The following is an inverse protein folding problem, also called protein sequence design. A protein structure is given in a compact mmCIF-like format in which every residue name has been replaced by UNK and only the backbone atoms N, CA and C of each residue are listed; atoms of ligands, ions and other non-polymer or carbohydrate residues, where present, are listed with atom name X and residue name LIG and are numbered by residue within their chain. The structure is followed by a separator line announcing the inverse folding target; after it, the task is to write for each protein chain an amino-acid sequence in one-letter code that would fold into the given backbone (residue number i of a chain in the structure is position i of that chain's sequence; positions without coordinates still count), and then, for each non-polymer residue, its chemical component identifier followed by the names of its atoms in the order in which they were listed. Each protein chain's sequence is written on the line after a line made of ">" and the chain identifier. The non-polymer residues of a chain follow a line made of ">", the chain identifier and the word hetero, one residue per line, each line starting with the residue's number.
data_IF_415783845679
#
_entry.id   IF_415783845679
#
_cell.length_a   1.000
_cell.length_b   1.000
_cell.length_c   1.000
_cell.angle_alpha   90.00
_cell.angle_beta   90.00
_cell.angle_gamma   90.00
#
_symmetry.space_group_name_H-M   'P 1'
#
loop_
_entity.id
_entity.type
_entity.pdbx_description
1 polymer ?
#
# COMPACT_ATOMS: atom_id res chain seq x y z
N UNK A 1 -10.91 48.56 -67.90
CA UNK A 1 -9.93 49.05 -67.11
C UNK A 1 -9.45 48.35 -65.83
N UNK A 2 -8.29 47.40 -65.63
CA UNK A 2 -7.31 47.56 -64.40
C UNK A 2 -8.05 47.99 -63.49
N UNK A 3 -7.78 47.74 -62.12
CA UNK A 3 -6.43 46.90 -61.67
C UNK A 3 -6.50 45.62 -60.79
N UNK A 4 -5.75 44.61 -60.94
CA UNK A 4 -5.69 43.55 -59.72
C UNK A 4 -4.76 44.30 -58.44
N UNK A 5 -5.12 44.25 -57.31
CA UNK A 5 -4.24 45.15 -56.28
C UNK A 5 -3.37 43.13 -55.30
N UNK A 6 -2.53 42.75 -55.56
CA UNK A 6 -2.33 41.80 -54.57
C UNK A 6 -1.31 42.54 -53.46
N UNK A 7 -1.63 42.21 -52.31
CA UNK A 7 -0.94 42.24 -51.14
C UNK A 7 -1.87 41.62 -50.00
N UNK A 8 -1.07 41.24 -48.79
CA UNK A 8 0.14 40.63 -49.09
C UNK A 8 -0.67 39.90 -47.26
N UNK A 9 -0.35 38.27 -47.76
CA UNK A 9 -0.64 37.33 -46.28
C UNK A 9 0.77 37.19 -45.47
N UNK A 10 0.80 38.16 -44.50
CA UNK A 10 1.68 37.96 -43.47
C UNK A 10 1.19 36.63 -42.69
N UNK A 11 1.99 35.39 -42.84
CA UNK A 11 2.40 34.68 -42.00
C UNK A 11 3.40 34.82 -41.01
N UNK A 12 2.72 35.17 -39.90
CA UNK A 12 3.95 34.98 -38.79
C UNK A 12 3.68 34.01 -38.47
N UNK A 13 4.83 32.78 -39.07
CA UNK A 13 5.13 31.47 -38.14
C UNK A 13 5.59 32.13 -37.11
N UNK A 14 5.08 32.26 -35.89
CA UNK A 14 6.28 32.10 -34.78
C UNK A 14 6.59 30.74 -34.57
N UNK A 15 7.77 30.21 -34.91
CA UNK A 15 8.81 29.06 -34.88
C UNK A 15 9.45 29.28 -33.45
N UNK A 16 8.97 29.50 -32.32
CA UNK A 16 9.34 29.91 -30.65
C UNK A 16 9.58 28.35 -30.72
N UNK A 17 11.27 28.25 -30.45
CA UNK A 17 11.39 26.56 -30.19
C UNK A 17 11.02 26.97 -28.60
N UNK A 18 9.79 26.34 -28.67
CA UNK A 18 9.12 25.72 -26.97
C UNK A 18 10.38 24.43 -26.49
N UNK A 19 11.59 25.98 -26.17
CA UNK A 19 12.48 24.86 -24.84
C UNK A 19 11.33 24.28 -24.05
N UNK A 20 11.25 22.63 -24.09
CA UNK A 20 10.80 21.96 -23.34
C UNK A 20 11.00 21.82 -22.19
N UNK A 21 10.42 22.41 -20.92
CA UNK A 21 10.84 22.19 -19.93
C UNK A 21 11.01 21.39 -19.71
N UNK A 22 12.27 20.21 -19.24
CA UNK A 22 12.23 19.43 -18.90
C UNK A 22 12.43 19.37 -17.46
N UNK A 23 11.01 19.30 -17.36
CA UNK A 23 10.53 19.18 -15.61
C UNK A 23 10.86 17.80 -15.46
N UNK A 24 11.75 16.92 -15.24
CA UNK A 24 12.33 15.96 -14.46
C UNK A 24 11.46 16.10 -12.80
N UNK A 25 10.74 15.07 -12.70
CA UNK A 25 10.01 14.57 -11.47
C UNK A 25 11.64 14.53 -10.27
N UNK A 26 11.50 15.32 -9.13
CA UNK A 26 12.10 15.03 -8.58
C UNK A 26 12.56 13.61 -8.06
N UNK A 27 13.55 13.16 -7.43
CA UNK A 27 13.76 11.89 -7.14
C UNK A 27 13.37 11.27 -5.99
N UNK A 28 12.66 10.79 -5.16
CA UNK A 28 11.99 10.19 -4.02
C UNK A 28 10.88 9.20 -3.74
N UNK A 29 9.91 9.12 -2.86
CA UNK A 29 8.88 7.82 -2.63
C UNK A 29 7.44 9.16 -2.36
N UNK A 30 6.30 8.66 -3.51
CA UNK A 30 5.64 9.07 -3.66
C UNK A 30 4.10 8.78 -3.45
N UNK A 31 2.86 9.47 -3.15
CA UNK A 31 1.87 8.77 -2.65
C UNK A 31 0.62 8.87 -3.99
N UNK A 32 0.02 7.97 -4.63
CA UNK A 32 -0.46 8.14 -5.46
C UNK A 32 -1.69 7.87 -5.48
N UNK A 33 -3.10 8.25 -6.18
CA UNK A 33 -4.26 7.38 -6.54
C UNK A 33 -5.13 8.07 -6.90
N UNK A 34 -6.39 7.76 -6.94
CA UNK A 34 -7.53 9.05 -7.62
C UNK A 34 -7.04 10.06 -7.58
N UNK A 35 -6.43 10.97 -6.65
CA UNK A 35 -6.35 12.14 -6.36
C UNK A 35 -5.41 12.60 -6.68
N UNK A 36 -4.89 11.85 -7.80
CA UNK A 36 -3.34 12.34 -8.62
C UNK A 36 -3.58 11.38 -10.22
N UNK A 37 -4.52 10.88 -10.37
CA UNK A 37 -4.77 10.04 -11.22
C UNK A 37 -3.36 9.31 -12.06
N UNK A 38 -3.43 8.26 -10.75
CA UNK A 38 -2.14 7.50 -10.44
C UNK A 38 -0.40 8.11 -11.14
N UNK A 39 -0.21 9.58 -10.95
CA UNK A 39 0.84 9.47 -11.53
C UNK A 39 1.22 10.46 -10.26
N UNK A 40 2.47 10.79 -9.99
CA UNK A 40 3.71 11.24 -8.86
C UNK A 40 3.23 12.42 -9.03
N UNK A 41 3.04 13.59 -8.01
CA UNK A 41 2.97 14.96 -8.05
C UNK A 41 3.99 15.62 -6.52
N UNK A 42 4.72 16.63 -6.91
CA UNK A 42 5.30 17.13 -5.59
C UNK A 42 4.60 17.43 -4.85
N UNK A 43 3.27 17.37 -4.26
CA UNK A 43 2.60 17.66 -3.05
C UNK A 43 2.54 16.14 -1.94
N UNK A 44 2.71 15.85 -3.13
CA UNK A 44 2.32 13.90 -2.29
C UNK A 44 3.79 12.97 -2.14
N UNK A 45 4.98 14.09 -2.08
CA UNK A 45 6.45 13.19 -1.99
C UNK A 45 6.00 13.10 -0.27
N UNK A 46 6.43 12.47 -0.22
CA UNK A 46 6.93 11.53 1.03
C UNK A 46 7.90 12.05 1.80
N UNK A 47 8.33 12.30 3.02
CA UNK A 47 9.66 12.97 4.08
C UNK A 47 10.39 11.72 4.37
N UNK A 48 11.71 11.58 4.43
CA UNK A 48 12.11 10.13 4.86
C UNK A 48 12.94 10.62 6.61
N UNK A 49 12.41 9.95 7.22
CA UNK A 49 12.52 10.12 8.98
C UNK A 49 12.77 8.76 9.55
N UNK A 50 14.14 8.76 10.29
CA UNK A 50 14.27 7.37 10.80
C UNK A 50 14.35 6.22 9.77
N UNK A 51 14.81 6.33 8.66
CA UNK A 51 14.21 4.89 7.92
C UNK A 51 12.68 4.70 7.57
N UNK A 52 12.08 5.61 7.61
CA UNK A 52 10.35 5.45 7.61
C UNK A 52 10.06 6.67 6.38
N UNK A 53 9.63 6.58 5.22
CA UNK A 53 9.29 7.32 4.66
C UNK A 53 7.84 7.58 4.88
N UNK A 54 6.78 8.78 5.42
CA UNK A 54 5.61 9.23 5.59
C UNK A 54 5.30 10.39 4.87
N UNK A 55 3.88 10.51 5.03
CA UNK A 55 2.98 11.11 4.35
C UNK A 55 1.94 11.48 5.36
N UNK A 56 1.39 12.93 5.72
CA UNK A 56 -0.16 12.78 6.13
C UNK A 56 -0.95 13.63 5.05
N UNK A 57 -2.05 12.42 4.54
CA UNK A 57 -2.73 12.40 3.50
C UNK A 57 -4.18 12.93 4.23
N UNK A 58 -4.33 14.33 3.40
CA UNK A 58 -5.76 14.92 3.83
C UNK A 58 -6.96 13.46 3.47
N UNK A 59 -7.67 12.97 4.11
CA UNK A 59 -8.94 11.78 3.91
C UNK A 59 -10.06 12.98 2.57
N UNK A 60 -10.07 13.66 2.40
CA UNK A 60 -10.68 14.68 2.01
C UNK A 60 -10.47 14.62 0.21
N UNK A 61 -9.20 14.12 0.07
CA UNK A 61 -8.70 13.65 -1.40
C UNK A 61 -8.96 12.37 -1.59
N UNK A 62 -9.56 11.40 -0.33
CA UNK A 62 -9.61 10.22 -1.45
C UNK A 62 -11.53 9.94 -1.45
N UNK A 63 -10.82 9.18 -2.72
CA UNK A 63 -12.26 8.87 -3.34
C UNK A 63 -12.44 7.07 -3.06
N UNK A 64 -14.19 7.41 -2.39
CA UNK A 64 -14.40 5.77 -1.78
C UNK A 64 -15.36 5.00 -2.39
N UNK A 65 -14.76 4.20 -3.00
CA UNK A 65 -15.79 3.49 -3.98
C UNK A 65 -16.46 1.84 -3.03
N UNK A 66 -17.66 1.49 -2.70
CA UNK A 66 -17.83 0.77 -1.48
C UNK A 66 -17.63 1.03 -0.34
N UNK A 67 -17.37 2.33 0.69
CA UNK A 67 -16.43 2.28 1.62
C UNK A 67 -14.87 2.18 1.49
N UNK A 68 -14.45 2.07 0.14
CA UNK A 68 -13.46 1.38 0.01
C UNK A 68 -12.08 2.63 -0.73
N UNK A 69 -11.33 3.43 -0.49
CA UNK A 69 -10.10 4.45 -1.17
C UNK A 69 -8.78 3.23 -1.38
N UNK A 70 -8.31 3.34 -2.53
CA UNK A 70 -6.98 2.95 -3.04
C UNK A 70 -6.00 3.77 -3.40
N UNK A 71 -4.80 3.69 -2.88
CA UNK A 71 -3.66 4.56 -2.84
C UNK A 71 -2.14 3.30 -3.10
N UNK A 72 -1.34 3.95 -3.86
CA UNK A 72 -0.23 3.04 -4.14
C UNK A 72 1.02 4.13 -3.17
N UNK A 73 1.93 3.45 -2.95
CA UNK A 73 3.83 4.32 -3.19
C UNK A 73 4.03 3.75 -4.78
N UNK A 74 4.91 4.72 -4.77
CA UNK A 74 5.72 4.78 -6.11
C UNK A 74 7.30 5.59 -5.63
N UNK A 75 8.26 4.59 -6.18
CA UNK A 75 9.91 5.18 -6.04
C UNK A 75 9.65 5.56 -7.32
N UNK A 76 10.44 6.99 -7.57
CA UNK A 76 10.87 8.09 -8.75
C UNK A 76 12.58 7.79 -8.20
N UNK A 77 12.82 7.64 -9.34
CA UNK A 77 14.36 7.30 -10.06
C UNK A 77 14.34 8.12 -11.31
N UNK A 78 15.82 8.69 -11.53
CA UNK A 78 16.04 9.86 -12.28
C UNK A 78 14.65 10.56 -13.01
N UNK A 79 13.48 10.73 -12.45
CA UNK A 79 12.48 11.15 -12.87
C UNK A 79 11.54 10.74 -13.53
N UNK A 80 11.56 8.98 -13.32
CA UNK A 80 10.81 7.88 -14.04
C UNK A 80 10.32 6.88 -12.44
N UNK A 81 8.93 6.29 -12.52
CA UNK A 81 8.39 5.58 -11.66
C UNK A 81 9.30 4.34 -11.98
N UNK A 82 9.97 3.69 -10.70
CA UNK A 82 11.09 2.81 -10.64
C UNK A 82 10.19 1.47 -9.83
N UNK A 83 9.56 1.78 -9.48
CA UNK A 83 9.21 0.16 -8.12
C UNK A 83 7.80 1.45 -7.70
N UNK A 84 6.65 0.23 -7.82
CA UNK A 84 5.33 0.47 -7.16
C UNK A 84 4.81 -0.52 -6.57
N UNK A 85 4.08 0.15 -5.21
CA UNK A 85 3.37 -1.25 -4.56
C UNK A 85 2.28 -1.70 -4.93
N UNK A 86 1.38 -2.40 -4.96
CA UNK A 86 0.37 -2.82 -5.27
C UNK A 86 -0.59 -1.56 -4.38
N UNK A 87 -2.14 -1.73 -5.18
CA UNK A 87 -3.30 -1.07 -4.32
C UNK A 87 -3.01 -1.53 -2.68
N UNK A 88 -2.93 -0.67 -2.10
CA UNK A 88 -3.49 -0.70 -0.46
C UNK A 88 -4.93 0.07 -0.50
N UNK A 89 -6.09 -0.58 0.44
CA UNK A 89 -6.81 -0.37 0.61
C UNK A 89 -7.11 0.45 1.88
N UNK A 90 -7.92 1.40 1.81
CA UNK A 90 -8.25 2.34 3.31
C UNK A 90 -9.81 2.73 3.19
N UNK A 91 -10.28 1.95 4.10
CA UNK A 91 -11.85 1.51 4.36
C UNK A 91 -12.05 2.93 5.44
N UNK A 92 -12.77 3.27 4.99
CA UNK A 92 -13.67 4.55 5.57
C UNK A 92 -14.38 4.79 6.75
N UNK A 93 -14.29 3.76 7.48
CA UNK A 93 -15.37 3.31 9.14
C UNK A 93 -14.64 4.29 9.79
N UNK A 94 -13.16 4.32 9.81
CA UNK A 94 -12.24 4.98 10.97
C UNK A 94 -11.18 5.58 10.42
N UNK A 95 -11.52 6.29 9.34
CA UNK A 95 -10.65 7.58 9.01
C UNK A 95 -11.23 8.59 9.77
N UNK A 96 -9.84 9.41 10.36
CA UNK A 96 -10.41 11.16 10.85
C UNK A 96 -9.84 12.05 9.71
N UNK A 97 -9.75 13.16 9.78
CA UNK A 97 -9.47 14.14 8.76
C UNK A 97 -8.10 14.38 7.97
N UNK A 98 -7.06 13.18 8.69
CA UNK A 98 -6.28 12.76 7.77
C UNK A 98 -5.37 11.41 8.47
N UNK A 99 -4.96 10.61 7.05
CA UNK A 99 -4.11 9.17 7.45
C UNK A 99 -3.11 9.93 7.27
N UNK A 100 -2.14 8.80 8.28
CA UNK A 100 -0.55 8.82 7.88
C UNK A 100 -0.30 7.65 6.80
N UNK A 101 0.06 7.74 5.95
CA UNK A 101 0.78 6.69 5.02
C UNK A 101 2.34 6.31 5.36
N UNK A 102 3.02 5.21 5.78
CA UNK A 102 4.28 5.07 5.86
C UNK A 102 4.65 3.96 4.48
N UNK A 103 5.89 4.29 4.65
CA UNK A 103 6.14 3.36 3.34
C UNK A 103 7.76 3.03 4.22
N UNK A 104 8.33 1.61 4.01
CA UNK A 104 10.04 1.64 4.65
C UNK A 104 10.67 1.53 3.25
N UNK A 105 11.87 1.89 3.09
CA UNK A 105 12.88 1.58 2.07
C UNK A 105 13.33 0.30 1.68
N UNK A 106 13.22 0.02 2.57
CA UNK A 106 14.44 -1.68 3.10
C UNK A 106 13.47 -2.63 2.84
N UNK A 107 12.12 -2.56 3.20
CA UNK A 107 10.71 -3.60 3.64
C UNK A 107 10.03 -3.69 1.90
N UNK A 108 10.09 -2.33 1.32
CA UNK A 108 9.34 -2.44 0.03
C UNK A 108 8.99 -3.04 -0.98
N UNK A 109 8.16 -3.94 -1.33
CA UNK A 109 8.44 -5.03 -2.06
C UNK A 109 8.24 -4.67 -3.90
N UNK A 110 8.22 -5.02 -5.12
CA UNK A 110 7.62 -3.85 -6.23
C UNK A 110 6.21 -4.87 -6.27
N UNK A 111 5.54 -4.26 -6.97
CA UNK A 111 4.03 -4.86 -7.13
C UNK A 111 3.16 -5.43 -5.90
N UNK A 112 3.70 -5.74 -4.48
CA UNK A 112 3.06 -5.74 -3.37
C UNK A 112 2.66 -4.65 -2.44
N UNK A 113 1.90 -5.19 -1.20
CA UNK A 113 1.88 -4.59 -0.38
C UNK A 113 2.83 -4.14 1.20
N UNK A 114 3.68 -5.27 1.00
CA UNK A 114 4.38 -5.23 2.26
C UNK A 114 5.31 -3.95 1.82
N UNK A 115 6.06 -3.38 3.41
CA UNK A 115 7.17 -2.05 3.37
C UNK A 115 5.96 -0.76 3.60
N UNK A 116 4.53 -1.04 2.97
CA UNK A 116 4.19 -0.20 2.82
C UNK A 116 2.58 -0.49 3.91
N UNK A 117 1.89 0.81 4.32
CA UNK A 117 0.95 0.73 5.13
C UNK A 117 0.25 2.27 5.78
N UNK A 118 -1.00 2.46 6.51
CA UNK A 118 -1.06 3.08 6.96
C UNK A 118 -2.01 3.48 8.08
N UNK A 119 -2.01 3.99 8.95
CA UNK A 119 -2.18 5.24 10.14
C UNK A 119 -3.80 4.30 10.57
N UNK A 120 -4.81 4.07 9.55
CA UNK A 120 -6.05 3.46 9.57
C UNK A 120 -5.85 2.11 10.09
N UNK A 121 -5.30 1.28 9.41
CA UNK A 121 -5.12 0.04 9.97
C UNK A 121 -4.15 -0.49 11.48
N UNK A 122 -4.14 0.73 12.30
CA UNK A 122 -3.31 0.44 13.42
C UNK A 122 -4.55 0.47 14.45
N UNK A 123 -5.78 0.51 13.99
CA UNK A 123 -6.65 1.12 14.76
C UNK A 123 -7.92 -0.56 15.21
N UNK A 124 -7.73 -1.29 14.32
CA UNK A 124 -8.21 -2.83 14.64
C UNK A 124 -9.40 -2.94 14.27
N UNK A 125 -10.29 -3.63 14.35
CA UNK A 125 -9.79 -5.21 15.45
C UNK A 125 -8.61 -5.64 13.79
N UNK A 126 -8.09 -7.00 13.76
CA UNK A 126 -7.42 -7.88 12.82
C UNK A 126 -7.76 -9.29 13.54
N UNK A 127 -8.63 -10.12 12.57
CA UNK A 127 -8.20 -11.38 13.24
C UNK A 127 -7.33 -12.19 12.16
N UNK A 128 -6.92 -13.31 13.09
CA UNK A 128 -6.00 -14.66 12.19
C UNK A 128 -6.50 -15.26 12.33
N UNK A 129 -6.55 -16.33 10.80
CA UNK A 129 -6.64 -17.66 10.87
C UNK A 129 -6.11 -18.76 10.13
N UNK A 130 -5.68 -20.03 10.40
CA UNK A 130 -4.80 -20.75 9.24
C UNK A 130 -5.04 -22.11 9.66
N UNK A 131 -4.11 -22.82 8.93
CA UNK A 131 -4.55 -24.80 8.77
C UNK A 131 -4.13 -24.90 10.32
N UNK A 132 -3.76 -23.90 11.54
CA UNK A 132 -3.13 -24.86 12.79
C UNK A 132 -4.69 -24.48 13.94
N UNK A 133 -5.78 -23.95 12.97
CA UNK A 133 -6.81 -23.80 13.76
C UNK A 133 -7.99 -24.04 12.90
N UNK A 134 -7.84 -24.63 11.63
CA UNK A 134 -8.98 -25.03 11.12
C UNK A 134 -9.66 -24.03 10.32
N UNK A 135 -9.12 -22.93 9.65
CA UNK A 135 -9.50 -21.57 9.57
C UNK A 135 -10.61 -20.88 10.02
N UNK A 136 -10.57 -20.81 11.37
CA UNK A 136 -11.41 -20.10 12.20
C UNK A 136 -10.73 -19.02 12.65
N UNK A 137 -11.57 -17.85 13.03
CA UNK A 137 -11.02 -16.09 12.84
C UNK A 137 -10.96 -16.09 14.45
N UNK A 138 -9.67 -15.81 14.75
CA UNK A 138 -9.67 -15.76 16.02
C UNK A 138 -8.77 -13.77 16.46
N UNK A 139 -9.61 -13.18 17.55
CA UNK A 139 -9.25 -11.98 17.44
C UNK A 139 -7.44 -11.81 17.40
N UNK A 140 -6.68 -10.89 17.38
CA UNK A 140 -5.60 -10.70 17.52
C UNK A 140 -5.04 -9.77 18.45
N UNK A 141 -4.15 -9.42 19.54
CA UNK A 141 -4.04 -8.48 20.83
C UNK A 141 -3.45 -7.53 19.71
N UNK A 142 -3.35 -6.39 20.04
CA UNK A 142 -2.65 -5.16 19.87
C UNK A 142 -1.58 -5.22 20.96
N UNK A 143 -0.40 -4.80 20.89
CA UNK A 143 0.43 -5.07 21.47
C UNK A 143 1.98 -4.59 21.26
N UNK A 144 2.65 -2.95 21.31
CA UNK A 144 4.07 -2.95 20.73
C UNK A 144 3.65 -2.34 19.76
N UNK A 145 2.79 -2.22 19.02
CA UNK A 145 2.69 -1.09 17.85
C UNK A 145 2.09 -2.48 16.73
N UNK A 146 2.32 -3.67 17.02
CA UNK A 146 1.53 -4.64 16.01
C UNK A 146 0.11 -5.32 16.95
N UNK A 147 -0.08 -6.18 16.06
CA UNK A 147 -1.55 -7.54 16.27
C UNK A 147 -0.84 -8.46 16.60
N UNK A 148 -0.67 -9.09 17.34
CA UNK A 148 -0.35 -10.78 17.86
C UNK A 148 -1.37 -11.49 18.13
N UNK A 149 -1.10 -13.01 17.46
CA UNK A 149 -1.98 -14.12 18.27
C UNK A 149 -0.82 -15.07 18.38
N UNK A 150 -1.10 -15.50 20.08
CA UNK A 150 -0.29 -16.61 20.66
C UNK A 150 -1.23 -17.43 20.12
N UNK A 151 -0.60 -18.35 19.05
CA UNK A 151 -1.93 -19.55 18.45
C UNK A 151 -2.11 -20.62 19.66
N UNK A 152 -1.46 -20.61 20.79
CA UNK A 152 -1.27 -22.49 21.16
C UNK A 152 -1.14 -23.45 20.41
N UNK A 153 -0.60 -23.42 19.63
CA UNK A 153 -0.55 -24.35 18.50
C UNK A 153 0.88 -24.61 18.71
N UNK A 154 1.20 -26.22 18.91
CA UNK A 154 2.65 -26.30 18.67
C UNK A 154 2.86 -27.46 17.15
N UNK A 155 4.02 -26.63 16.92
CA UNK A 155 4.47 -26.99 15.40
C UNK A 155 6.09 -27.36 15.93
N UNK A 156 6.24 -28.74 14.69
CA UNK A 156 7.18 -29.32 14.61
C UNK A 156 8.23 -28.66 13.44
N UNK A 157 9.70 -28.71 13.79
CA UNK A 157 10.60 -28.41 12.40
C UNK A 157 10.06 -28.73 10.96
N UNK A 158 10.11 -28.01 10.00
CA UNK A 158 9.62 -28.31 8.73
C UNK A 158 8.02 -28.43 8.68
N UNK A 159 7.20 -28.36 9.47
CA UNK A 159 5.92 -28.14 8.93
C UNK A 159 5.72 -26.84 8.76
N UNK A 160 4.60 -27.04 7.30
CA UNK A 160 3.73 -26.11 6.86
C UNK A 160 3.17 -25.30 7.08
N UNK A 161 2.47 -24.09 7.26
CA UNK A 161 1.84 -23.50 8.09
C UNK A 161 1.13 -22.14 7.03
N UNK A 162 -0.03 -22.59 6.68
CA UNK A 162 -0.86 -21.54 5.84
C UNK A 162 -1.71 -20.50 6.46
N UNK A 163 -1.64 -19.15 6.39
CA UNK A 163 -2.54 -18.44 7.14
C UNK A 163 -3.07 -17.18 6.82
N UNK A 164 -3.79 -16.15 7.02
CA UNK A 164 -3.84 -14.85 7.00
C UNK A 164 -4.67 -14.10 7.89
N UNK A 165 -4.62 -12.62 7.11
CA UNK A 165 -5.47 -12.14 8.50
C UNK A 165 -6.93 -11.43 7.84
N UNK A 166 -8.29 -10.98 8.42
CA UNK A 166 -9.13 -10.22 8.08
C UNK A 166 -9.33 -9.31 9.39
N UNK A 167 -10.19 -7.81 8.75
CA UNK A 167 -10.60 -7.36 9.25
C UNK A 167 -11.85 -7.49 10.48
N UNK A 168 -12.92 -8.31 10.03
CA UNK A 168 -13.65 -8.85 10.85
C UNK A 168 -13.85 -10.45 11.18
N UNK A 169 -14.67 -10.39 11.92
CA UNK A 169 -14.81 -12.10 12.56
C UNK A 169 -15.29 -12.98 11.34
N UNK A 170 -15.51 -12.59 9.81
CA UNK A 170 -15.86 -13.46 8.57
C UNK A 170 -14.86 -12.92 7.35
N UNK A 171 -14.60 -13.83 6.67
CA UNK A 171 -14.25 -13.80 5.02
C UNK A 171 -14.90 -12.96 4.59
N UNK A 172 -16.06 -12.36 4.73
CA UNK A 172 -16.34 -11.47 3.63
C UNK A 172 -16.18 -10.16 4.41
N UNK A 173 -16.15 -8.80 3.31
CA UNK A 173 -15.59 -8.82 2.14
C UNK A 173 -13.90 -9.21 2.17
N UNK A 174 -13.65 -9.71 0.81
CA UNK A 174 -12.19 -10.28 0.53
C UNK A 174 -11.56 -9.75 0.57
N UNK A 175 -11.35 -8.41 0.26
CA UNK A 175 -11.08 -6.45 0.03
C UNK A 175 -10.47 -6.57 1.56
N UNK A 176 -11.00 -6.78 2.00
CA UNK A 176 -10.20 -6.92 3.67
C UNK A 176 -9.66 -7.76 4.45
N UNK A 177 -9.28 -8.62 3.79
CA UNK A 177 -8.24 -9.90 3.84
C UNK A 177 -6.56 -9.40 3.72
N UNK A 178 -5.84 -9.70 4.32
CA UNK A 178 -4.56 -9.56 4.06
C UNK A 178 -3.59 -10.73 3.92
N UNK A 179 -2.93 -11.45 2.76
CA UNK A 179 -2.11 -12.26 3.03
C UNK A 179 -0.62 -12.80 3.00
N UNK A 180 -0.38 -11.18 3.42
CA UNK A 180 1.31 -10.75 3.50
C UNK A 180 1.60 -10.60 2.85
N UNK A 181 1.29 -10.45 1.52
CA UNK A 181 1.76 -9.65 0.28
C UNK A 181 0.39 -8.94 -0.40
N UNK A 182 -0.56 -9.52 -0.56
CA UNK A 182 -1.75 -8.65 -1.25
C UNK A 182 -2.45 -8.18 -0.51
N UNK A 183 -4.04 -7.19 -0.60
CA UNK A 183 -5.02 -6.88 0.20
C UNK A 183 -5.64 -7.41 -0.54
N UNK A 184 -6.90 -7.75 -0.43
CA UNK A 184 -7.87 -8.81 -1.31
C UNK A 184 -7.46 -9.97 -1.42
N UNK A 185 -6.88 -11.05 -0.56
CA UNK A 185 -6.42 -11.99 -0.41
C UNK A 185 -7.67 -12.56 -0.18
N UNK A 186 -8.60 -13.81 -1.53
CA UNK A 186 -9.43 -13.97 -1.63
C UNK A 186 -9.05 -15.95 -1.19
N UNK A 187 -9.88 -16.01 -1.74
CA UNK A 187 -9.96 -17.89 -1.88
C UNK A 187 -8.95 -18.77 -1.91
N UNK A 188 -8.18 -18.93 -1.31
CA UNK A 188 -6.80 -19.52 -1.41
C UNK A 188 -5.58 -18.99 -1.48
N UNK A 189 -5.56 -17.82 -1.46
CA UNK A 189 -4.94 -16.70 -1.32
C UNK A 189 -4.28 -16.71 -0.15
N UNK A 190 -2.93 -17.43 0.94
CA UNK A 190 -2.90 -17.36 1.87
C UNK A 190 -1.18 -16.92 2.25
N UNK A 191 -0.66 -16.71 3.64
CA UNK A 191 0.56 -16.24 3.41
C UNK A 191 1.47 -18.11 3.74
N UNK A 192 2.23 -18.01 3.35
CA UNK A 192 2.94 -19.51 3.65
C UNK A 192 4.33 -19.18 5.03
N UNK A 193 4.64 -20.48 6.07
CA UNK A 193 5.41 -20.04 7.12
C UNK A 193 5.58 -21.56 6.93
N UNK A 194 7.18 -21.57 7.21
CA UNK A 194 7.87 -22.80 6.99
C UNK A 194 8.46 -22.82 8.66
N UNK A 195 8.22 -23.86 9.55
CA UNK A 195 8.85 -23.58 11.02
C UNK A 195 10.25 -23.93 10.57
N UNK A 196 11.16 -23.45 11.30
CA UNK A 196 12.46 -23.34 11.59
C UNK A 196 12.70 -24.50 12.49
N UNK A 197 12.35 -24.66 14.24
CA UNK A 197 12.20 -25.36 14.75
C UNK A 197 11.05 -25.54 15.73
N UNK A 198 11.01 -26.86 16.47
CA UNK A 198 10.00 -27.17 17.68
C UNK A 198 9.43 -25.82 18.46
N UNK A 199 8.18 -25.90 18.73
CA UNK A 199 7.74 -24.88 19.27
C UNK A 199 6.09 -24.48 19.04
N UNK A 200 5.80 -23.31 20.10
CA UNK A 200 4.78 -22.58 19.65
C UNK A 200 4.29 -21.44 19.06
N UNK A 201 3.65 -21.69 17.75
CA UNK A 201 3.28 -20.81 17.19
C UNK A 201 2.86 -19.28 17.00
N UNK A 202 3.23 -18.31 17.29
CA UNK A 202 2.79 -17.32 17.07
C UNK A 202 2.60 -15.95 15.46
N UNK A 203 1.57 -15.97 15.40
CA UNK A 203 1.40 -14.71 14.15
C UNK A 203 1.78 -13.04 14.45
N UNK A 204 2.47 -11.99 14.06
CA UNK A 204 2.45 -10.69 14.04
C UNK A 204 1.92 -10.47 12.52
N UNK A 205 1.12 -9.18 12.85
CA UNK A 205 1.17 -8.26 11.84
C UNK A 205 1.24 -6.87 12.42
N UNK A 206 2.54 -6.16 11.76
CA UNK A 206 2.55 -5.04 11.43
C UNK A 206 2.05 -4.24 10.64
N UNK A 207 0.77 -3.13 11.26
CA UNK A 207 0.17 -2.10 10.23
C UNK A 207 0.64 -1.09 9.46
N UNK A 208 1.71 -0.41 9.70
CA UNK A 208 2.58 0.46 9.08
C UNK A 208 3.05 0.03 7.91
N UNK A 209 3.70 -1.29 7.95
CA UNK A 209 4.75 -1.70 6.51
C UNK A 209 3.48 -2.76 6.15
N UNK A 210 2.60 -3.23 6.52
CA UNK A 210 1.79 -4.06 6.27
C UNK A 210 2.74 -5.74 5.95
N UNK A 211 3.00 -5.92 7.26
CA UNK A 211 4.13 -6.88 7.63
C UNK A 211 3.30 -8.10 8.18
N UNK A 212 2.88 -9.54 7.53
CA UNK A 212 2.36 -10.34 8.46
C UNK A 212 3.38 -11.11 8.37
N UNK A 213 3.43 -12.01 9.90
CA UNK A 213 4.90 -12.70 10.16
C UNK A 213 4.54 -13.87 11.04
N UNK A 214 4.61 -15.07 10.80
CA UNK A 214 4.50 -16.26 11.33
C UNK A 214 6.36 -16.66 12.43
N UNK A 215 6.21 -17.03 13.16
CA UNK A 215 7.46 -17.85 13.97
C UNK A 215 7.13 -18.51 15.19
N UNK A 216 8.50 -19.37 15.29
CA UNK A 216 8.23 -20.43 16.52
C UNK A 216 8.97 -19.57 17.72
N UNK A 217 8.08 -19.88 18.78
CA UNK A 217 8.61 -19.48 20.27
C UNK A 217 9.24 -20.41 20.46
#
# INVERSE_FOLDING_TARGET
>A
MKKLIPALLVMFLFSGCMTLLNIKLPDGVYVVGDFTNGVPKPEYKMELQGGVYTLELSSSVLTFENNIAWYQVVMVVDGKPMKASSGIPIWSEKIGDTITIYASSDLMEDGTAKGVGDSEKETGPWYCAGNFNNWTLEEMTYQNGKFVLETGCFVTSGQTIEYKIARNSDWIPYEEQFDGVSYNAGYGENAVFVADKDGTLVIEFDPRFSLLKAYVK
#
